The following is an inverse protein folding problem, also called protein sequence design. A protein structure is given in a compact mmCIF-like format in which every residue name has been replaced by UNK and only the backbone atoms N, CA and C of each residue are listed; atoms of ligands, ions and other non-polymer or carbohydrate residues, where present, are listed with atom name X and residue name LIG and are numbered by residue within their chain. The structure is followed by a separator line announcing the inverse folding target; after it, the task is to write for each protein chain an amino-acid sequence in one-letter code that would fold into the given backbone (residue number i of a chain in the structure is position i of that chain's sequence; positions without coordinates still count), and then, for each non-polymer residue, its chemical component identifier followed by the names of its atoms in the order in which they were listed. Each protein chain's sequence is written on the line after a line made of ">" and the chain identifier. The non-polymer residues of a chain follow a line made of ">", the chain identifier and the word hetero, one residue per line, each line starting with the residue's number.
data_IF_656112672179
#
_entry.id   IF_656112672179
#
_cell.length_a   1.000
_cell.length_b   1.000
_cell.length_c   1.000
_cell.angle_alpha   90.00
_cell.angle_beta   90.00
_cell.angle_gamma   90.00
#
_symmetry.space_group_name_H-M   'P 1'
#
loop_
_entity.id
_entity.type
_entity.pdbx_description
1 polymer ?
#
# COMPACT_ATOMS: atom_id res chain seq x y z
N UNK A 1 -35.73 17.71 -9.01
CA UNK A 1 -34.59 18.52 -8.38
C UNK A 1 -34.71 18.57 -6.82
N UNK A 2 -35.46 18.67 -5.99
CA UNK A 2 -35.57 18.35 -4.36
C UNK A 2 -35.04 17.49 -4.12
N UNK A 3 -35.19 15.97 -4.57
CA UNK A 3 -34.37 14.94 -4.15
C UNK A 3 -33.34 14.49 -4.33
N UNK A 4 -32.34 15.08 -5.19
CA UNK A 4 -30.95 14.60 -5.47
C UNK A 4 -30.07 15.11 -4.56
N UNK A 5 -30.52 16.52 -4.29
CA UNK A 5 -29.57 17.12 -2.98
C UNK A 5 -29.28 16.11 -1.71
N UNK A 6 -30.09 15.81 -1.25
CA UNK A 6 -30.25 14.86 -0.05
C UNK A 6 -29.75 13.77 -0.21
N UNK A 7 -29.54 12.79 -1.13
CA UNK A 7 -29.14 11.88 -2.00
C UNK A 7 -27.66 11.72 -1.84
N UNK A 8 -27.42 13.33 -2.57
CA UNK A 8 -25.69 13.01 -3.04
C UNK A 8 -24.97 13.61 -1.45
N UNK A 9 -25.74 14.49 -0.74
CA UNK A 9 -24.90 14.57 0.41
C UNK A 9 -24.74 13.09 1.14
N UNK A 10 -25.90 12.70 1.35
CA UNK A 10 -25.60 11.11 2.39
C UNK A 10 -24.81 10.32 1.34
N UNK A 11 -24.48 10.29 -0.03
CA UNK A 11 -23.41 9.66 -0.47
C UNK A 11 -21.74 9.72 -0.46
N UNK A 12 -21.92 11.74 -0.23
CA UNK A 12 -20.74 11.99 0.00
C UNK A 12 -20.51 12.03 1.13
N UNK A 13 -21.05 11.80 2.61
CA UNK A 13 -20.99 11.15 3.78
C UNK A 13 -20.19 9.73 3.79
N UNK A 14 -21.33 9.23 3.31
CA UNK A 14 -21.08 7.46 2.94
C UNK A 14 -19.14 7.56 2.80
N UNK A 15 -19.00 8.06 1.38
CA UNK A 15 -18.00 8.04 1.04
C UNK A 15 -16.48 8.48 1.38
N UNK A 16 -17.00 10.11 2.32
CA UNK A 16 -15.99 10.58 3.84
C UNK A 16 -15.68 9.70 4.65
N UNK A 17 -16.50 8.49 5.04
CA UNK A 17 -16.31 7.66 5.88
C UNK A 17 -15.63 6.45 5.35
N UNK A 18 -15.89 6.29 4.78
CA UNK A 18 -15.26 5.20 3.95
C UNK A 18 -13.80 5.58 3.84
N UNK A 19 -13.37 6.66 3.05
CA UNK A 19 -12.12 7.40 2.76
C UNK A 19 -11.30 7.33 4.12
N UNK A 20 -11.85 8.01 5.07
CA UNK A 20 -11.28 8.19 6.63
C UNK A 20 -11.34 6.98 7.33
N UNK A 21 -11.99 5.60 7.31
CA UNK A 21 -11.91 4.84 8.32
C UNK A 21 -10.78 4.21 7.31
N UNK A 22 -10.30 3.67 5.96
CA UNK A 22 -8.94 3.23 5.63
C UNK A 22 -8.06 4.18 5.76
N UNK A 23 -7.75 5.36 5.65
CA UNK A 23 -6.58 6.27 6.17
C UNK A 23 -6.66 5.54 7.56
N UNK A 24 -7.60 5.53 8.46
CA UNK A 24 -7.37 5.10 10.04
C UNK A 24 -6.45 4.07 9.82
N UNK A 25 -7.40 3.11 9.22
CA UNK A 25 -6.36 1.41 9.03
C UNK A 25 -5.15 1.88 8.44
N UNK A 26 -4.40 2.28 7.55
CA UNK A 26 -3.18 2.69 7.24
C UNK A 26 -2.08 3.64 8.43
N UNK A 27 -3.10 4.62 8.93
CA UNK A 27 -1.88 4.97 10.11
C UNK A 27 -1.59 3.67 11.26
N UNK A 28 -2.78 3.14 11.46
CA UNK A 28 -2.07 2.32 12.65
C UNK A 28 -1.34 1.34 11.94
N UNK A 29 -0.75 1.29 10.71
CA UNK A 29 0.14 0.55 10.28
C UNK A 29 1.21 1.08 10.31
N UNK A 30 1.23 2.20 10.12
CA UNK A 30 2.43 3.06 10.17
C UNK A 30 3.10 3.10 11.07
N UNK A 31 2.33 2.93 12.46
CA UNK A 31 2.48 3.03 13.51
C UNK A 31 3.14 2.02 14.55
N UNK A 32 2.86 0.81 14.13
CA UNK A 32 2.89 -0.46 14.29
C UNK A 32 4.06 -0.35 14.47
N UNK A 33 4.78 -1.03 15.29
CA UNK A 33 6.19 -1.77 15.37
C UNK A 33 6.73 -2.86 14.23
N UNK A 34 7.56 -3.07 13.85
CA UNK A 34 7.50 -4.60 12.68
C UNK A 34 7.11 -5.90 13.42
N UNK A 35 7.81 -5.97 14.54
CA UNK A 35 7.27 -7.04 15.10
C UNK A 35 5.81 -7.17 15.75
N UNK A 36 5.02 -5.89 15.85
CA UNK A 36 3.25 -6.11 16.41
C UNK A 36 2.96 -6.32 14.37
N UNK A 37 3.56 -5.30 13.65
CA UNK A 37 2.71 -5.70 12.52
C UNK A 37 2.87 -7.18 11.77
N UNK A 38 3.78 -8.31 12.16
CA UNK A 38 3.94 -9.33 12.01
C UNK A 38 2.59 -10.44 12.93
N UNK A 39 2.50 -9.66 13.68
CA UNK A 39 1.88 -10.30 14.72
C UNK A 39 0.03 -9.69 14.77
N UNK A 40 -0.20 -8.61 14.16
CA UNK A 40 -1.17 -7.69 14.16
C UNK A 40 -1.58 -7.92 12.72
N UNK A 41 -1.13 -7.51 11.60
CA UNK A 41 -1.37 -7.69 10.63
C UNK A 41 -0.92 -8.65 9.16
N UNK A 42 -1.95 -9.69 9.70
CA UNK A 42 -1.47 -10.88 8.83
C UNK A 42 -1.41 -10.73 7.20
N UNK A 43 -0.13 -10.99 6.38
CA UNK A 43 -0.61 -10.82 4.72
C UNK A 43 -2.08 -10.42 4.09
N UNK A 44 -2.90 -11.14 5.04
CA UNK A 44 -4.38 -11.49 4.46
C UNK A 44 -5.24 -9.96 4.72
N UNK A 45 -5.24 -9.19 6.00
CA UNK A 45 -5.60 -8.28 6.10
C UNK A 45 -5.21 -7.20 5.54
N UNK A 46 -3.70 -7.10 5.38
CA UNK A 46 -2.93 -6.22 4.51
C UNK A 46 -3.49 -5.95 3.19
N UNK A 47 -3.78 -7.45 2.61
CA UNK A 47 -4.60 -7.69 0.96
C UNK A 47 -5.57 -7.27 1.33
N UNK A 48 -6.51 -7.44 1.85
CA UNK A 48 -8.13 -7.36 2.30
C UNK A 48 -8.05 -6.08 2.09
N UNK A 49 -7.47 -5.08 2.58
CA UNK A 49 -7.54 -3.64 3.32
C UNK A 49 -6.96 -2.58 1.85
N UNK A 50 -5.82 -3.58 1.16
CA UNK A 50 -5.55 -2.98 -0.15
C UNK A 50 -6.70 -2.92 -1.22
N UNK A 51 -7.69 -4.04 -1.54
CA UNK A 51 -9.14 -4.25 -1.84
C UNK A 51 -10.07 -3.34 -1.22
N UNK A 52 -10.17 -3.06 -0.37
CA UNK A 52 -11.36 -1.72 0.22
C UNK A 52 -10.47 -0.39 -0.15
N UNK A 53 -9.53 -0.56 -0.02
CA UNK A 53 -8.82 1.05 -0.43
C UNK A 53 -8.80 1.16 -2.48
N UNK A 54 -8.96 -0.17 -2.75
CA UNK A 54 -9.09 0.46 -4.62
C UNK A 54 -10.64 0.47 -4.52
N UNK A 55 -11.60 -0.57 -4.05
CA UNK A 55 -12.81 0.38 -4.37
C UNK A 55 -13.40 1.10 -4.07
N UNK A 56 -12.64 1.74 -2.75
CA UNK A 56 -13.03 2.73 -2.51
C UNK A 56 -12.67 4.03 -3.49
N UNK A 57 -11.60 4.35 -3.61
CA UNK A 57 -11.22 4.88 -5.47
C UNK A 57 -12.41 4.36 -6.15
N UNK A 58 -11.70 3.71 -6.97
CA UNK A 58 -13.07 3.06 -7.67
C UNK A 58 -14.47 3.64 -7.67
N UNK A 59 -15.29 3.54 -6.69
CA UNK A 59 -16.98 3.73 -6.44
C UNK A 59 -16.88 5.32 -6.03
N UNK A 60 -15.35 6.09 -5.70
CA UNK A 60 -15.65 7.71 -5.94
C UNK A 60 -15.25 8.06 -7.56
N UNK A 61 -14.46 7.21 -8.47
CA UNK A 61 -14.52 7.92 -9.55
C UNK A 61 -15.83 7.60 -10.48
N UNK A 62 -16.66 6.30 -10.02
CA UNK A 62 -17.82 6.87 -10.93
C UNK A 62 -18.77 7.57 -9.97
N UNK A 63 -18.88 7.96 -8.90
CA UNK A 63 -19.51 9.01 -8.13
C UNK A 63 -19.35 10.27 -8.77
N UNK A 64 -18.49 10.91 -8.14
CA UNK A 64 -17.79 12.01 -9.46
C UNK A 64 -18.20 11.97 -11.35
N UNK A 65 -17.89 10.98 -11.66
CA UNK A 65 -18.51 10.53 -12.94
C UNK A 65 -20.13 10.78 -13.22
N UNK A 66 -20.91 10.30 -12.46
CA UNK A 66 -21.75 9.89 -12.79
C UNK A 66 -22.22 11.64 -12.49
N UNK A 67 -22.15 12.34 -10.70
CA UNK A 67 -22.58 13.91 -10.54
C UNK A 67 -21.91 14.83 -11.61
N UNK A 68 -20.93 14.86 -12.45
CA UNK A 68 -20.66 15.84 -13.52
C UNK A 68 -21.80 15.54 -14.41
N UNK A 69 -21.57 14.22 -14.95
CA UNK A 69 -23.10 14.04 -15.92
C UNK A 69 -24.38 14.53 -15.63
N UNK A 70 -24.93 14.08 -14.54
CA UNK A 70 -26.19 14.87 -13.86
C UNK A 70 -25.95 16.17 -13.49
N UNK A 71 -25.18 16.81 -13.78
CA UNK A 71 -24.92 18.41 -14.11
C UNK A 71 -24.80 19.06 -15.57
N UNK A 72 -24.19 18.24 -16.46
CA UNK A 72 -24.56 18.62 -17.64
C UNK A 72 -25.54 18.29 -18.23
N UNK A 73 -26.83 17.38 -17.61
CA UNK A 73 -27.52 17.00 -18.16
C UNK A 73 -28.49 18.45 -17.77
N UNK A 74 -28.51 18.59 -16.57
CA UNK A 74 -28.84 20.22 -15.93
C UNK A 74 -28.88 21.30 -16.34
N UNK A 75 -27.82 21.56 -17.46
CA UNK A 75 -27.33 22.30 -18.09
C UNK A 75 -27.82 22.56 -19.50
N UNK A 76 -28.11 21.48 -20.07
CA UNK A 76 -28.64 20.96 -21.07
C UNK A 76 -30.24 21.04 -21.22
N UNK A 77 -30.95 21.19 -20.32
CA UNK A 77 -32.49 20.91 -20.33
C UNK A 77 -32.46 22.58 -20.61
N UNK A 78 -33.87 22.50 -21.76
CA UNK A 78 -34.43 23.34 -21.85
C UNK A 78 -35.27 24.27 -21.65
N UNK A 79 -35.12 25.47 -20.72
CA UNK A 79 -36.13 26.26 -19.91
C UNK A 79 -36.95 26.54 -20.80
N UNK A 80 -38.03 25.89 -21.12
CA UNK A 80 -39.08 25.89 -22.10
C UNK A 80 -40.61 27.40 -21.54
N UNK A 81 -40.05 27.35 -19.89
CA UNK A 81 -41.55 28.02 -19.51
C UNK A 81 -41.52 29.65 -19.42
N UNK A 82 -41.72 30.64 -20.27
CA UNK A 82 -41.87 31.86 -19.95
C UNK A 82 -42.64 32.79 -19.45
N UNK A 83 -43.04 32.53 -18.10
CA UNK A 83 -44.10 33.04 -17.73
C UNK A 83 -43.37 32.66 -15.80
N UNK A 84 -42.25 33.03 -15.39
CA UNK A 84 -41.43 33.41 -14.28
C UNK A 84 -40.69 33.80 -13.86
N UNK A 85 -39.44 34.39 -14.99
CA UNK A 85 -38.13 34.29 -15.69
C UNK A 85 -37.24 34.84 -14.26
N UNK A 86 -37.74 35.76 -13.03
CA UNK A 86 -36.52 36.00 -11.74
C UNK A 86 -36.49 34.49 -10.97
N UNK A 87 -37.40 34.05 -10.59
CA UNK A 87 -37.42 33.10 -9.30
C UNK A 87 -37.14 31.63 -9.67
N UNK A 88 -37.41 31.18 -11.25
CA UNK A 88 -36.75 30.25 -11.88
C UNK A 88 -35.29 30.54 -12.16
N UNK A 89 -34.99 31.32 -12.70
CA UNK A 89 -33.37 31.31 -12.76
C UNK A 89 -32.74 31.38 -11.73
N UNK A 90 -33.05 32.44 -10.53
CA UNK A 90 -32.15 32.01 -9.07
C UNK A 90 -32.31 30.49 -8.62
N UNK A 91 -33.18 29.70 -8.59
CA UNK A 91 -33.38 28.46 -8.37
C UNK A 91 -32.35 27.68 -9.18
N UNK A 92 -32.96 28.06 -10.67
CA UNK A 92 -31.73 27.21 -11.39
C UNK A 92 -30.11 27.54 -11.03
N UNK A 93 -29.49 28.40 -10.79
CA UNK A 93 -28.65 29.30 -10.17
C UNK A 93 -27.84 28.42 -8.95
N UNK A 94 -28.82 28.53 -7.94
CA UNK A 94 -28.95 27.90 -6.68
C UNK A 94 -28.41 26.38 -7.09
N UNK A 95 -29.35 25.62 -7.82
CA UNK A 95 -28.99 24.35 -7.89
C UNK A 95 -27.33 24.04 -8.45
N UNK A 96 -27.20 24.96 -9.45
CA UNK A 96 -25.63 24.67 -10.23
C UNK A 96 -25.18 24.70 -9.44
N UNK A 97 -24.83 26.08 -8.30
CA UNK A 97 -23.70 26.46 -7.48
C UNK A 97 -23.41 24.78 -6.42
N UNK A 98 -24.51 24.92 -6.17
CA UNK A 98 -24.62 23.24 -4.88
C UNK A 98 -24.41 22.53 -5.47
N UNK A 99 -24.19 22.04 -6.65
CA UNK A 99 -23.94 20.64 -7.49
C UNK A 99 -22.22 20.70 -7.83
N UNK A 100 -22.09 21.89 -8.17
CA UNK A 100 -20.27 22.21 -8.39
C UNK A 100 -20.01 22.02 -6.90
N UNK A 101 -20.54 22.89 -5.91
CA UNK A 101 -19.90 22.39 -4.46
C UNK A 101 -19.70 21.22 -4.35
N UNK A 102 -20.66 20.10 -4.38
CA UNK A 102 -20.88 18.58 -4.37
C UNK A 102 -19.75 17.97 -5.17
N UNK A 103 -19.26 18.18 -6.34
CA UNK A 103 -18.48 18.01 -7.47
C UNK A 103 -17.27 18.11 -6.85
N UNK A 104 -16.79 19.40 -6.33
CA UNK A 104 -15.03 19.69 -6.41
C UNK A 104 -15.22 18.97 -4.33
N UNK A 105 -15.83 18.54 -3.57
CA UNK A 105 -15.98 17.95 -2.70
C UNK A 105 -16.01 16.02 -2.54
N UNK A 106 -16.29 15.72 -3.95
CA UNK A 106 -16.21 14.09 -4.49
C UNK A 106 -14.34 14.20 -4.91
N UNK A 107 -14.55 15.42 -5.66
CA UNK A 107 -13.18 14.88 -6.53
C UNK A 107 -11.82 15.10 -5.07
N UNK A 108 -12.31 15.74 -3.93
CA UNK A 108 -11.02 16.33 -2.89
C UNK A 108 -10.90 15.03 -2.04
N UNK A 109 -12.49 13.88 -2.53
CA UNK A 109 -12.42 12.61 -1.72
C UNK A 109 -12.04 11.44 -2.28
N UNK A 110 -11.99 11.85 -3.55
CA UNK A 110 -11.23 11.11 -4.81
C UNK A 110 -9.79 10.94 -4.80
N UNK A 111 -9.46 12.05 -4.41
CA UNK A 111 -7.66 12.16 -4.68
C UNK A 111 -7.11 12.15 -3.17
N UNK A 112 -7.91 12.48 -1.89
CA UNK A 112 -7.66 11.59 -1.15
C UNK A 112 -7.50 9.95 -1.26
N UNK A 113 -8.56 9.42 -1.82
CA UNK A 113 -8.64 8.00 -1.38
C UNK A 113 -7.74 7.43 -2.38
N UNK A 114 -7.09 8.07 -3.46
CA UNK A 114 -6.07 7.51 -4.41
C UNK A 114 -4.50 7.95 -3.67
N UNK A 115 -4.34 9.16 -2.93
CA UNK A 115 -3.14 9.14 -2.20
C UNK A 115 -3.25 8.25 -1.16
N UNK A 116 -4.83 7.39 0.00
CA UNK A 116 -4.90 6.84 0.54
C UNK A 116 -3.91 4.84 0.12
N UNK A 117 -4.40 4.99 -1.28
CA UNK A 117 -4.32 3.76 -2.25
C UNK A 117 -2.86 3.45 -2.47
N UNK A 118 -2.25 4.71 -2.71
CA UNK A 118 -0.68 4.35 -3.02
C UNK A 118 -0.24 4.40 -1.69
N UNK A 119 -0.31 4.99 -0.50
CA UNK A 119 -0.18 5.09 0.61
C UNK A 119 0.11 3.38 1.29
N UNK A 120 -0.85 2.97 0.79
CA UNK A 120 -1.04 1.39 1.22
C UNK A 120 -0.29 0.79 0.43
N UNK A 121 -0.04 0.68 -0.67
CA UNK A 121 0.94 0.19 -1.26
C UNK A 121 2.44 -0.04 -1.36
N UNK A 122 2.38 1.81 -0.61
CA UNK A 122 4.01 1.48 -0.57
C UNK A 122 3.98 0.85 0.56
N UNK A 123 3.66 0.95 2.12
CA UNK A 123 3.45 -0.11 3.21
C UNK A 123 3.78 -1.33 2.79
N UNK A 124 2.76 -1.85 1.86
CA UNK A 124 2.90 -3.73 1.79
C UNK A 124 4.11 -3.80 1.38
N UNK A 125 5.00 -3.48 0.21
CA UNK A 125 5.74 -3.15 -0.25
C UNK A 125 6.85 -2.98 0.65
N UNK A 126 6.57 -2.34 1.12
CA UNK A 126 7.97 -2.16 2.44
C UNK A 126 8.23 -3.53 3.60
N UNK A 127 6.71 -3.97 4.13
CA UNK A 127 6.57 -5.19 4.92
C UNK A 127 7.25 -6.34 4.02
N UNK A 128 7.04 -6.72 2.85
CA UNK A 128 6.97 -7.54 1.79
C UNK A 128 9.22 -7.38 1.71
N UNK A 129 8.89 -6.64 1.62
CA UNK A 129 11.17 -6.16 1.76
C UNK A 129 11.33 -6.81 2.88
N UNK A 130 11.00 -6.37 3.74
CA UNK A 130 11.27 -6.35 5.09
C UNK A 130 11.40 -7.95 5.46
N UNK A 131 9.96 -9.07 5.00
CA UNK A 131 10.11 -10.41 5.27
C UNK A 131 10.92 -10.62 4.26
N UNK A 132 11.40 -10.40 3.29
CA UNK A 132 12.73 -10.85 2.44
C UNK A 132 14.07 -10.90 3.17
N UNK A 133 13.85 -9.78 3.88
CA UNK A 133 15.89 -9.42 4.07
C UNK A 133 15.76 -10.43 5.00
N UNK A 134 14.62 -10.61 6.21
CA UNK A 134 14.46 -11.59 7.57
C UNK A 134 14.68 -12.96 6.90
N UNK A 135 13.83 -13.77 5.78
CA UNK A 135 14.14 -14.75 5.43
C UNK A 135 15.49 -15.01 5.25
N UNK A 136 15.75 -14.52 4.24
CA UNK A 136 17.41 -14.57 3.62
C UNK A 136 18.43 -14.00 4.87
N UNK A 137 18.57 -12.99 5.90
CA UNK A 137 19.32 -12.97 6.87
C UNK A 137 19.72 -14.53 7.87
N UNK A 138 18.21 -15.13 7.72
CA UNK A 138 18.03 -16.22 8.89
C UNK A 138 18.55 -17.35 7.76
N UNK A 139 18.28 -17.48 6.22
CA UNK A 139 19.00 -18.55 5.82
C UNK A 139 20.71 -18.65 5.86
N UNK A 140 20.84 -17.26 5.28
CA UNK A 140 22.78 -17.35 5.04
C UNK A 140 23.68 -16.83 6.48
N UNK A 141 23.04 -16.47 7.27
CA UNK A 141 23.40 -16.19 8.71
C UNK A 141 24.52 -17.51 9.96
N UNK A 142 23.77 -18.30 9.62
CA UNK A 142 24.03 -19.65 10.34
C UNK A 142 24.94 -20.11 9.22
N UNK A 143 24.92 -20.41 7.95
CA UNK A 143 26.00 -20.95 7.18
C UNK A 143 27.50 -19.92 7.27
N UNK A 144 26.98 -19.09 7.16
CA UNK A 144 28.08 -17.45 6.99
C UNK A 144 28.96 -17.24 8.35
N UNK A 145 28.44 -17.74 9.22
CA UNK A 145 28.52 -17.88 10.64
C UNK A 145 29.69 -19.38 11.07
N UNK A 146 29.33 -20.00 10.53
CA UNK A 146 29.97 -21.52 10.45
C UNK A 146 31.32 -21.38 9.38
N UNK A 147 31.50 -21.09 8.32
CA UNK A 147 32.38 -20.45 7.16
C UNK A 147 33.51 -20.20 8.22
N UNK A 148 33.13 -18.69 8.90
CA UNK A 148 33.76 -17.88 8.95
C UNK A 148 34.74 -18.36 10.36
N UNK A 149 34.21 -19.10 11.49
CA UNK A 149 34.95 -19.83 12.36
C UNK A 149 35.92 -21.27 12.09
N UNK A 150 35.47 -21.45 10.39
CA UNK A 150 36.38 -22.74 9.77
C UNK A 150 37.57 -22.46 9.18
N UNK A 151 37.32 -20.67 8.34
CA UNK A 151 38.12 -20.46 7.05
C UNK A 151 39.56 -20.63 7.12
N UNK A 152 40.01 -21.05 8.16
CA UNK A 152 41.74 -20.60 8.59
C UNK A 152 42.16 -21.37 9.10
N UNK A 153 41.71 -22.08 10.22
CA UNK A 153 41.85 -23.01 11.09
C UNK A 153 42.48 -24.48 10.99
N UNK A 154 41.77 -25.05 9.00
CA UNK A 154 41.92 -26.55 8.95
C UNK A 154 43.16 -26.47 7.63
N UNK A 155 43.39 -25.37 7.45
CA UNK A 155 44.35 -25.71 6.45
C UNK A 155 45.78 -25.20 6.43
N UNK A 156 47.08 -25.64 6.35
CA UNK A 156 48.00 -24.64 6.24
C UNK A 156 48.59 -25.03 4.70
N UNK A 157 49.08 -23.99 4.64
CA UNK A 157 50.18 -23.90 3.36
C UNK A 157 51.20 -23.67 3.68
N UNK A 158 52.48 -24.42 3.18
CA UNK A 158 53.84 -23.79 3.22
C UNK A 158 54.39 -24.24 1.87
N UNK A 159 54.79 -22.53 1.38
CA UNK A 159 55.68 -22.53 0.23
C UNK A 159 56.66 -23.19 -0.26
N UNK A 160 56.96 -23.62 -0.80
CA UNK A 160 58.08 -24.49 -1.10
C UNK A 160 59.39 -23.23 -1.22
N UNK A 161 60.37 -23.68 -0.31
CA UNK A 161 61.54 -22.90 -0.29
C UNK A 161 62.91 -23.46 -0.75
N UNK A 162 63.76 -22.98 -1.63
CA UNK A 162 65.00 -23.82 -2.04
C UNK A 162 64.54 -25.15 -2.86
N UNK A 163 63.77 -25.02 -3.78
CA UNK A 163 63.82 -26.24 -4.66
C UNK A 163 62.92 -27.56 -4.09
N UNK A 164 61.86 -27.07 -2.43
CA UNK A 164 61.33 -28.37 -2.47
C UNK A 164 59.71 -28.17 -2.92
N UNK A 165 58.87 -29.14 -3.31
CA UNK A 165 57.81 -28.91 -3.78
C UNK A 165 56.75 -28.15 -2.31
N UNK A 166 56.02 -27.14 -2.84
CA UNK A 166 54.74 -26.65 -1.95
C UNK A 166 54.03 -27.71 -1.59
N UNK A 167 53.47 -27.32 -0.10
CA UNK A 167 52.64 -28.32 0.45
C UNK A 167 51.29 -28.15 1.02
N UNK A 168 50.28 -28.85 0.91
CA UNK A 168 48.84 -28.24 1.57
C UNK A 168 48.73 -29.46 2.59
N UNK A 169 48.39 -28.39 3.64
CA UNK A 169 48.17 -29.48 4.82
C UNK A 169 46.29 -29.47 5.17
N UNK A 170 45.79 -30.27 5.60
CA UNK A 170 44.91 -30.70 5.97
C UNK A 170 44.97 -31.25 7.59
N UNK A 171 43.64 -30.18 8.27
CA UNK A 171 43.86 -31.15 9.48
C UNK A 171 42.95 -32.06 9.56
N UNK A 172 43.43 -33.41 9.99
CA UNK A 172 42.69 -34.32 10.56
C UNK A 172 41.04 -34.27 11.14
N UNK A 173 40.65 -33.32 11.72
CA UNK A 173 39.71 -32.81 12.64
C UNK A 173 39.16 -31.59 11.41
N UNK A 174 39.35 -31.77 10.23
CA UNK A 174 38.04 -30.68 8.96
C UNK A 174 36.78 -31.78 8.91
N UNK A 175 36.52 -33.12 9.53
CA UNK A 175 35.16 -33.56 9.67
C UNK A 175 34.10 -33.01 10.86
N UNK A 176 34.44 -32.33 11.28
CA UNK A 176 34.33 -31.24 11.90
C UNK A 176 33.52 -30.02 11.51
N UNK A 177 33.65 -29.94 10.39
CA UNK A 177 32.91 -29.21 9.45
C UNK A 177 31.86 -29.90 8.98
N UNK A 178 31.59 -30.66 8.39
CA UNK A 178 30.69 -31.54 8.04
C UNK A 178 29.58 -32.13 8.87
N UNK A 179 29.59 -31.95 10.26
CA UNK A 179 28.93 -32.75 11.30
C UNK A 179 28.10 -31.15 11.74
N UNK A 180 28.93 -30.34 11.59
CA UNK A 180 28.18 -29.04 11.63
C UNK A 180 27.02 -28.31 10.97
N UNK A 181 27.90 -28.74 9.04
CA UNK A 181 27.30 -27.86 8.09
C UNK A 181 26.21 -28.77 7.65
N UNK A 182 26.18 -30.28 7.71
CA UNK A 182 24.80 -30.86 7.13
C UNK A 182 23.73 -30.82 7.53
N UNK A 183 23.69 -30.37 9.17
CA UNK A 183 22.39 -30.04 9.67
C UNK A 183 22.06 -28.94 9.15
N UNK A 184 22.37 -28.49 8.56
CA UNK A 184 22.28 -26.70 8.74
C UNK A 184 21.76 -26.39 7.49
#
# INVERSE_FOLDING_TARGET
>A
YSLHVPLIEAVIELQDSSVWSIRDIIRSIEKASLTELEKAFNFLMLHEMARHAIHSFETLSVSVETLEAMQQQAINLPTKNKRGSGELMEASYQVRVHMESQIRMLRNLFLRSQSNKERLQNEIALVGVNMTIAVVTLAFLPPTSLSAIFSMSFFNYTPGQDGAKAEWLVSEEFWVYWACAIPL
#
